data_IF_580379275346
#
_entry.id   IF_580379275346
#
_cell.length_a   1.000
_cell.length_b   1.000
_cell.length_c   1.000
_cell.angle_alpha   90.00
_cell.angle_beta   90.00
_cell.angle_gamma   90.00
#
_symmetry.space_group_name_H-M   'P 1'
#
loop_
_entity.id
_entity.type
_entity.pdbx_description
1 polymer ?
#
# COMPACT_ATOMS: atom_id res chain seq x y z
N UNK A 1 8.13 23.84 -23.22
CA UNK A 1 8.51 22.54 -22.47
C UNK A 1 7.55 22.28 -21.21
N UNK A 2 7.06 21.16 -21.31
CA UNK A 2 5.76 21.45 -19.82
C UNK A 2 6.97 20.36 -19.29
N UNK A 3 6.93 21.87 -17.43
CA UNK A 3 7.82 21.40 -16.96
C UNK A 3 7.77 19.77 -15.83
N UNK A 4 8.62 18.70 -15.99
CA UNK A 4 8.80 17.73 -15.08
C UNK A 4 8.07 17.03 -13.99
N UNK A 5 7.36 18.49 -13.62
CA UNK A 5 6.53 18.08 -12.03
C UNK A 5 5.22 17.98 -12.64
N UNK A 6 5.04 18.64 -13.97
CA UNK A 6 3.30 18.37 -14.64
C UNK A 6 3.18 16.83 -15.20
N UNK A 7 4.16 16.56 -15.63
CA UNK A 7 4.21 14.92 -15.97
C UNK A 7 4.39 14.02 -15.01
N UNK A 8 5.14 14.45 -13.50
CA UNK A 8 5.24 13.38 -12.26
C UNK A 8 3.33 13.45 -11.47
N UNK A 9 3.04 14.72 -11.57
CA UNK A 9 1.67 14.49 -11.26
C UNK A 9 0.83 13.90 -11.89
N UNK A 10 0.48 13.73 -13.08
CA UNK A 10 0.01 13.18 -14.15
C UNK A 10 0.07 11.60 -13.54
N UNK A 11 1.08 11.26 -13.53
CA UNK A 11 1.83 9.68 -13.46
C UNK A 11 1.21 9.05 -11.88
N UNK A 12 1.22 10.49 -10.96
CA UNK A 12 0.52 10.30 -9.45
C UNK A 12 -1.05 10.24 -9.52
N UNK A 13 -1.38 11.22 -10.10
CA UNK A 13 -2.65 10.68 -9.87
C UNK A 13 -3.57 9.49 -11.28
N UNK A 14 -2.61 9.15 -12.13
CA UNK A 14 -2.69 7.61 -13.12
C UNK A 14 -2.69 6.49 -12.14
N UNK A 15 -1.50 6.40 -11.39
CA UNK A 15 -1.46 5.36 -10.78
C UNK A 15 -2.10 5.25 -9.19
N UNK A 16 -2.68 6.60 -8.84
CA UNK A 16 -3.75 6.30 -7.86
C UNK A 16 -4.89 5.74 -8.27
N UNK A 17 -5.15 6.11 -9.48
CA UNK A 17 -6.34 5.76 -10.26
C UNK A 17 -6.16 3.99 -10.26
N UNK A 18 -5.31 3.81 -11.21
CA UNK A 18 -5.21 2.39 -11.33
C UNK A 18 -4.81 1.59 -9.58
N UNK A 19 -4.22 2.18 -9.02
CA UNK A 19 -4.42 1.16 -7.47
C UNK A 19 -5.65 0.82 -7.01
N UNK A 20 -6.71 1.67 -7.19
CA UNK A 20 -8.37 2.21 -6.79
C UNK A 20 -8.98 0.70 -7.71
N UNK A 21 -8.85 0.82 -8.62
CA UNK A 21 -9.67 -0.10 -9.85
C UNK A 21 -9.36 -1.03 -9.72
N UNK A 22 -8.17 -1.93 -9.67
CA UNK A 22 -6.78 -3.01 -9.44
C UNK A 22 -7.62 -3.74 -8.23
N UNK A 23 -7.91 -2.68 -7.01
CA UNK A 23 -8.46 -3.47 -5.52
C UNK A 23 -9.79 -3.78 -6.20
N UNK A 24 -10.37 -2.90 -6.46
CA UNK A 24 -12.30 -3.21 -6.84
C UNK A 24 -11.92 -4.39 -7.73
N UNK A 25 -11.27 -4.52 -8.48
CA UNK A 25 -11.62 -5.73 -9.27
C UNK A 25 -11.21 -6.97 -8.40
N UNK A 26 -10.24 -7.05 -7.99
CA UNK A 26 -9.82 -8.29 -6.57
C UNK A 26 -11.04 -8.44 -5.33
N UNK A 27 -11.89 -7.30 -5.10
CA UNK A 27 -12.85 -7.16 -4.53
C UNK A 27 -13.87 -7.97 -4.73
N UNK A 28 -14.33 -7.63 -6.27
CA UNK A 28 -15.38 -8.67 -6.83
C UNK A 28 -14.78 -10.08 -7.06
N UNK A 29 -13.71 -10.26 -7.33
CA UNK A 29 -13.30 -11.62 -7.40
C UNK A 29 -13.24 -12.56 -6.31
N UNK A 30 -12.93 -12.01 -4.76
CA UNK A 30 -12.97 -12.32 -3.98
C UNK A 30 -14.21 -12.65 -3.78
N UNK A 31 -15.35 -11.77 -3.79
CA UNK A 31 -16.96 -12.20 -3.39
C UNK A 31 -17.12 -13.23 -3.96
N UNK A 32 -17.12 -13.56 -5.30
CA UNK A 32 -17.04 -14.08 -6.60
C UNK A 32 -16.73 -15.42 -6.27
N UNK A 33 -15.14 -15.76 -5.91
CA UNK A 33 -14.60 -17.12 -6.27
C UNK A 33 -14.33 -17.60 -4.44
N UNK A 34 -15.32 -17.14 -3.27
CA UNK A 34 -14.72 -17.57 -2.05
C UNK A 34 -15.49 -19.29 -1.77
N UNK A 35 -15.24 -19.64 -1.03
CA UNK A 35 -14.65 -21.00 -1.09
C UNK A 35 -15.94 -22.00 0.55
N UNK A 36 -16.12 -21.14 0.49
CA UNK A 36 -17.54 -21.23 2.18
C UNK A 36 -18.27 -20.15 2.03
N UNK A 37 -19.49 -21.11 1.89
CA UNK A 37 -20.81 -19.94 1.85
C UNK A 37 -21.46 -20.14 3.30
N UNK A 38 -20.75 -20.43 4.15
CA UNK A 38 -20.89 -20.25 5.67
C UNK A 38 -21.34 -18.62 6.22
N UNK A 39 -20.10 -18.17 5.92
CA UNK A 39 -19.79 -16.66 6.17
C UNK A 39 -19.72 -15.99 4.44
N UNK A 40 -20.39 -15.14 3.75
CA UNK A 40 -20.09 -14.62 2.67
C UNK A 40 -19.57 -13.21 2.61
N UNK A 41 -18.32 -13.35 2.03
CA UNK A 41 -17.58 -11.84 2.01
C UNK A 41 -18.53 -10.78 1.48
N UNK A 42 -18.78 -9.84 2.01
CA UNK A 42 -18.98 -8.80 1.52
C UNK A 42 -18.58 -7.91 1.10
N UNK A 43 -19.14 -6.31 0.51
CA UNK A 43 -18.17 -5.21 -0.14
C UNK A 43 -17.43 -4.56 1.34
N UNK A 44 -18.55 -4.52 2.42
CA UNK A 44 -18.53 -4.00 3.51
C UNK A 44 -17.26 -4.21 4.63
N UNK A 45 -16.96 -5.62 4.29
CA UNK A 45 -15.62 -6.85 4.89
C UNK A 45 -13.96 -5.89 4.50
N UNK A 46 -14.68 -5.49 3.30
CA UNK A 46 -13.22 -4.48 2.25
C UNK A 46 -13.13 -2.84 2.93
N UNK A 47 -14.03 -2.55 3.89
CA UNK A 47 -14.03 -0.96 4.02
C UNK A 47 -12.62 -0.50 4.88
N UNK A 48 -12.51 -1.43 5.55
CA UNK A 48 -10.85 -0.99 5.89
C UNK A 48 -9.58 -0.75 5.05
N UNK A 49 -9.62 -1.52 3.80
CA UNK A 49 -8.77 -2.12 3.47
C UNK A 49 -8.77 -0.78 1.96
N UNK A 50 -10.14 -0.55 1.90
CA UNK A 50 -10.84 0.02 0.70
C UNK A 50 -9.37 1.73 1.52
N UNK A 51 -10.12 2.06 2.28
CA UNK A 51 -9.87 3.63 2.97
C UNK A 51 -8.41 3.61 3.23
N UNK A 52 -7.46 2.14 3.68
CA UNK A 52 -5.96 2.25 3.43
C UNK A 52 -5.40 2.58 2.27
N UNK A 53 -6.12 1.65 1.36
CA UNK A 53 -5.39 1.88 -0.39
C UNK A 53 -5.67 3.00 -0.69
N UNK A 54 -6.57 3.91 -0.25
CA UNK A 54 -7.17 5.41 -0.85
C UNK A 54 -5.66 6.08 -0.23
N UNK A 55 -5.44 5.83 1.09
CA UNK A 55 -4.26 6.98 1.89
C UNK A 55 -2.93 6.35 0.48
N UNK A 56 -2.87 5.30 0.12
CA UNK A 56 -1.50 4.61 -0.70
C UNK A 56 -1.41 5.89 -1.60
N UNK A 57 -2.84 5.62 -2.52
CA UNK A 57 -3.04 5.88 -3.91
C UNK A 57 -2.74 7.63 -3.97
N UNK A 58 -2.70 8.10 -2.76
CA UNK A 58 -3.00 9.73 -2.47
C UNK A 58 -1.55 10.28 -2.13
N UNK A 59 -0.72 8.95 -1.79
CA UNK A 59 0.73 9.18 -1.40
C UNK A 59 0.65 9.79 0.20
N UNK A 60 -0.29 9.51 0.95
CA UNK A 60 -0.18 9.80 2.22
C UNK A 60 0.10 8.99 3.07
N UNK A 61 0.29 7.98 2.94
CA UNK A 61 0.81 6.53 4.01
C UNK A 61 2.09 6.69 3.73
N UNK A 62 2.76 6.76 5.39
CA UNK A 62 3.39 6.45 6.21
C UNK A 62 4.43 5.35 6.35
N UNK A 63 3.96 4.63 4.98
CA UNK A 63 4.76 3.07 4.37
C UNK A 63 6.20 3.61 4.14
N UNK A 64 6.43 4.59 3.82
CA UNK A 64 7.94 5.39 3.25
C UNK A 64 8.23 6.01 3.93
N UNK A 65 7.56 6.38 5.54
CA UNK A 65 8.30 7.38 6.80
C UNK A 65 8.60 6.27 7.81
N UNK A 66 7.73 5.14 7.93
CA UNK A 66 8.27 3.96 8.65
C UNK A 66 9.95 3.38 8.13
N UNK A 67 10.34 3.35 6.70
CA UNK A 67 11.67 2.84 6.31
C UNK A 67 12.37 4.20 5.98
N UNK A 68 11.80 5.48 6.31
CA UNK A 68 12.67 6.66 6.39
C UNK A 68 13.15 7.20 7.61
N UNK A 69 14.76 6.72 7.60
CA UNK A 69 15.43 7.14 8.48
C UNK A 69 15.24 6.92 9.80
N UNK A 70 15.92 5.30 10.23
CA UNK A 70 16.39 5.20 11.39
C UNK A 70 17.44 5.99 11.53
N UNK A 71 17.74 7.27 12.76
CA UNK A 71 19.09 8.03 12.93
C UNK A 71 20.08 7.38 12.63
N UNK A 72 21.30 7.92 12.04
CA UNK A 72 22.53 7.11 12.21
C UNK A 72 22.80 6.97 13.49
N UNK A 73 23.89 5.83 13.77
CA UNK A 73 24.01 5.62 15.24
C UNK A 73 24.58 6.82 15.78
N UNK A 74 25.35 7.38 15.24
CA UNK A 74 25.85 9.14 15.69
C UNK A 74 25.00 9.96 15.90
N UNK A 75 23.21 9.64 15.73
CA UNK A 75 22.20 10.71 16.08
C UNK A 75 21.81 10.16 17.40
N UNK A 76 22.35 9.00 17.78
CA UNK A 76 21.64 8.07 18.83
C UNK A 76 20.98 7.09 18.25
N UNK A 77 20.92 6.26 16.72
CA UNK A 77 20.12 5.33 16.80
C UNK A 77 20.47 4.73 17.35
N UNK A 78 19.72 3.19 16.78
CA UNK A 78 19.79 2.14 17.12
C UNK A 78 21.16 1.64 16.50
N UNK A 79 22.66 0.71 17.22
CA UNK A 79 23.44 0.08 17.32
C UNK A 79 23.42 -1.18 16.37
N UNK A 80 22.21 -1.64 16.55
CA UNK A 80 22.24 -2.83 15.92
C UNK A 80 21.40 -2.83 14.57
N UNK A 81 21.53 -3.98 13.36
CA UNK A 81 20.68 -4.07 12.25
C UNK A 81 19.83 -4.83 12.53
N UNK A 82 18.59 -4.80 12.14
CA UNK A 82 17.54 -6.04 11.78
C UNK A 82 17.93 -6.72 10.97
N UNK A 83 18.48 -7.70 11.15
CA UNK A 83 18.73 -8.59 10.15
C UNK A 83 17.37 -9.35 10.02
N UNK A 84 16.40 -9.78 9.53
CA UNK A 84 15.09 -10.69 9.77
C UNK A 84 15.62 -11.56 8.62
N UNK A 85 16.04 -12.73 9.32
CA UNK A 85 16.28 -13.65 8.35
C UNK A 85 15.37 -14.29 7.33
N UNK A 86 15.62 -14.23 6.04
CA UNK A 86 14.31 -14.71 5.18
C UNK A 86 14.25 -16.36 5.74
N UNK A 87 12.90 -16.87 6.05
CA UNK A 87 13.00 -17.65 6.14
C UNK A 87 13.67 -19.08 5.45
N UNK A 88 14.17 -20.07 6.39
CA UNK A 88 14.82 -20.99 5.07
C UNK A 88 13.72 -21.79 4.37
N UNK A 89 14.27 -22.58 2.94
CA UNK A 89 13.33 -23.08 2.09
C UNK A 89 12.70 -24.30 3.12
#
# INVERSE_FOLDING_TARGET
MPSTEESARGASARFGADLKQRFEEMVTWAIDNQPQAQRPLSRADFDAARQQIGQIAEGRSDIGERNAAVPEPSENGPQYVNVNPAPWP
#
